data_IF_603562599811
#
_entry.id   IF_603562599811
#
_cell.length_a   1.000
_cell.length_b   1.000
_cell.length_c   1.000
_cell.angle_alpha   90.00
_cell.angle_beta   90.00
_cell.angle_gamma   90.00
#
_symmetry.space_group_name_H-M   'P 1'
#
loop_
_entity.id
_entity.type
_entity.pdbx_description
1 polymer ?
#
# COMPACT_ATOMS: atom_id res chain seq x y z
N UNK A 1 -15.49 1.26 -2.26
CA UNK A 1 -15.42 2.41 -2.06
C UNK A 1 -14.71 3.15 -1.77
N UNK A 2 -13.59 3.25 -0.80
CA UNK A 2 -12.63 3.76 -0.10
C UNK A 2 -11.16 3.74 -0.95
N UNK A 3 -11.16 2.68 -1.32
CA UNK A 3 -10.03 1.67 -2.40
C UNK A 3 -10.04 2.24 -3.25
N UNK A 4 -11.12 2.88 -4.28
CA UNK A 4 -11.19 3.07 -4.92
C UNK A 4 -11.32 4.85 -5.25
N UNK A 5 -11.50 5.31 -4.38
CA UNK A 5 -11.29 6.57 -4.18
C UNK A 5 -9.85 7.28 -3.87
N UNK A 6 -8.91 6.34 -2.76
CA UNK A 6 -7.87 6.78 -2.52
C UNK A 6 -6.83 6.43 -4.32
N UNK A 7 -7.39 5.57 -4.81
CA UNK A 7 -6.75 5.38 -6.35
C UNK A 7 -6.88 6.94 -7.12
N UNK A 8 -8.43 6.93 -7.18
CA UNK A 8 -8.57 8.45 -7.67
C UNK A 8 -7.79 9.26 -7.56
N UNK A 9 -7.92 9.46 -5.92
CA UNK A 9 -6.99 10.67 -5.86
C UNK A 9 -5.57 10.18 -5.71
N UNK A 10 -5.02 9.47 -6.01
CA UNK A 10 -3.45 9.00 -6.62
C UNK A 10 -3.30 9.55 -8.17
N UNK A 11 -4.25 9.56 -9.02
CA UNK A 11 -4.25 9.82 -10.46
C UNK A 11 -4.74 11.20 -10.61
N UNK A 12 -5.23 11.40 -9.92
CA UNK A 12 -5.17 13.01 -9.56
C UNK A 12 -4.57 13.89 -9.20
N UNK A 13 -2.95 13.26 -9.09
CA UNK A 13 -1.40 13.98 -8.37
C UNK A 13 -1.80 14.20 -6.60
N UNK A 14 -2.45 13.69 -5.84
CA UNK A 14 -3.13 14.24 -4.75
C UNK A 14 -3.06 12.91 -3.03
N UNK A 15 -1.22 12.80 -3.38
CA UNK A 15 -1.52 11.20 -2.62
C UNK A 15 -1.26 11.85 -1.06
N UNK A 16 -1.23 12.84 -0.60
CA UNK A 16 -2.13 13.02 0.62
C UNK A 16 -2.88 12.57 1.12
N UNK A 17 -3.87 13.25 0.06
CA UNK A 17 -5.41 12.59 0.42
C UNK A 17 -5.88 11.71 0.14
N UNK A 18 -5.16 10.74 -1.02
CA UNK A 18 -5.51 8.96 -0.87
C UNK A 18 -5.07 8.62 0.08
N UNK A 19 -3.55 8.87 0.91
CA UNK A 19 -3.13 8.11 2.00
C UNK A 19 -4.30 8.53 2.97
N UNK A 20 -5.28 9.67 3.43
CA UNK A 20 -5.92 9.52 4.57
C UNK A 20 -7.02 8.67 4.00
N UNK A 21 -7.30 8.16 2.91
CA UNK A 21 -8.47 7.77 2.53
C UNK A 21 -8.18 6.38 2.73
N UNK A 22 -6.92 6.12 2.50
CA UNK A 22 -6.69 4.51 2.56
C UNK A 22 -6.28 3.94 3.98
N UNK A 23 -5.88 5.13 5.08
CA UNK A 23 -5.84 4.90 6.73
C UNK A 23 -6.97 4.75 6.99
N UNK A 24 -8.28 4.99 6.42
CA UNK A 24 -9.89 5.47 6.89
C UNK A 24 -9.60 4.13 6.48
N UNK A 25 -9.51 3.41 5.66
CA UNK A 25 -10.18 2.12 5.12
C UNK A 25 -9.22 0.90 6.00
N UNK A 26 -8.44 1.03 6.37
CA UNK A 26 -7.35 0.12 7.08
C UNK A 26 -8.30 0.30 8.79
N UNK A 27 -8.53 1.76 9.19
CA UNK A 27 -9.38 1.54 10.38
C UNK A 27 -10.30 1.17 10.08
N UNK A 28 -11.32 1.17 9.13
CA UNK A 28 -12.58 0.17 9.05
C UNK A 28 -12.66 -0.93 8.61
N UNK A 29 -10.98 -1.53 8.27
CA UNK A 29 -11.24 -2.77 7.98
C UNK A 29 -9.79 -3.22 8.39
N UNK A 30 -9.45 -3.11 9.80
CA UNK A 30 -8.13 -3.75 9.97
C UNK A 30 -7.53 -5.27 9.26
N UNK A 31 -8.49 -6.28 9.55
CA UNK A 31 -8.07 -7.31 9.00
C UNK A 31 -8.02 -7.47 7.73
N UNK A 32 -8.24 -6.63 6.83
CA UNK A 32 -8.11 -6.53 5.20
C UNK A 32 -7.13 -6.50 4.50
N UNK A 33 -6.45 -7.49 4.42
CA UNK A 33 -5.21 -7.83 3.35
C UNK A 33 -5.29 -6.35 2.38
N UNK A 34 -5.94 -6.69 1.98
CA UNK A 34 -6.84 -5.84 0.23
C UNK A 34 -7.05 -4.18 0.52
N UNK A 35 -7.22 -3.93 2.01
CA UNK A 35 -7.13 -2.21 2.46
C UNK A 35 -5.85 -2.14 2.87
N UNK A 36 -4.80 -2.81 3.78
CA UNK A 36 -3.25 -2.72 4.03
C UNK A 36 -3.09 -2.67 2.55
N UNK A 37 -3.38 -4.08 1.84
CA UNK A 37 -2.09 -3.33 0.33
C UNK A 37 -2.48 -2.31 -0.02
N UNK A 38 -3.76 -1.49 -0.25
CA UNK A 38 -3.73 -0.25 -0.65
C UNK A 38 -2.97 1.20 -0.24
N UNK A 39 -3.17 0.91 1.10
CA UNK A 39 -2.20 1.67 2.09
C UNK A 39 -0.89 1.80 1.86
N UNK A 40 -0.42 0.60 1.47
CA UNK A 40 0.84 0.30 0.78
C UNK A 40 1.18 0.70 -0.22
N UNK A 41 0.58 0.10 -1.18
CA UNK A 41 0.52 1.14 -2.53
C UNK A 41 0.50 2.45 -2.65
N UNK A 42 0.10 3.22 -2.01
CA UNK A 42 0.09 4.68 -1.33
C UNK A 42 0.82 4.99 -1.27
N UNK A 43 1.47 4.30 0.15
CA UNK A 43 2.99 4.68 0.28
C UNK A 43 4.38 4.61 -0.40
N UNK A 44 3.86 3.88 -1.62
CA UNK A 44 5.19 4.15 -2.81
C UNK A 44 5.02 5.42 -3.60
N UNK A 45 3.80 5.77 -3.50
CA UNK A 45 4.05 7.26 -3.95
C UNK A 45 4.79 8.31 -3.14
N UNK A 46 5.23 7.88 -1.95
CA UNK A 46 5.32 8.86 -1.41
C UNK A 46 6.69 8.73 0.10
N UNK A 47 6.33 7.51 0.67
CA UNK A 47 7.59 7.04 1.54
C UNK A 47 7.74 5.33 1.16
N UNK A 48 9.00 4.85 0.18
CA UNK A 48 9.47 3.28 0.16
C UNK A 48 9.55 2.26 1.29
N UNK A 49 9.90 3.04 2.75
CA UNK A 49 9.59 2.38 3.76
C UNK A 49 8.68 2.20 4.31
N UNK A 50 7.42 3.08 4.46
CA UNK A 50 6.06 2.53 4.73
C UNK A 50 5.70 1.77 4.02
N UNK A 51 5.80 1.70 2.42
CA UNK A 51 5.37 0.61 1.83
C UNK A 51 5.55 -0.44 1.78
N UNK A 52 6.99 -0.68 2.05
CA UNK A 52 7.56 -1.94 2.71
C UNK A 52 6.81 -2.68 3.77
N UNK A 53 6.90 -1.35 4.82
CA UNK A 53 6.18 -2.30 6.03
C UNK A 53 4.99 -2.90 5.97
N UNK A 54 4.35 -1.97 4.90
CA UNK A 54 2.46 -2.42 4.71
C UNK A 54 2.43 -3.17 3.58
N UNK A 55 2.94 -3.40 2.66
CA UNK A 55 2.91 -4.98 1.93
C UNK A 55 3.31 -6.04 2.79
N UNK A 56 4.41 -6.13 3.74
CA UNK A 56 4.89 -7.40 4.26
C UNK A 56 3.51 -7.65 5.81
N UNK A 57 2.75 -6.50 5.92
CA UNK A 57 1.94 -6.89 6.99
C UNK A 57 0.46 -7.18 6.02
N UNK A 58 0.10 -6.84 5.06
CA UNK A 58 -0.58 -7.35 3.88
C UNK A 58 -0.44 -8.99 3.17
N UNK A 59 0.67 -9.34 3.06
CA UNK A 59 1.22 -10.42 2.61
C UNK A 59 0.96 -11.20 3.97
N UNK A 60 1.34 -11.21 5.25
CA UNK A 60 1.00 -11.77 6.21
C UNK A 60 -0.59 -12.20 7.08
N UNK A 61 -1.53 -11.24 6.28
CA UNK A 61 -2.69 -11.63 6.11
C UNK A 61 -3.70 -12.36 5.07
N UNK A 62 -2.94 -12.11 3.84
CA UNK A 62 -2.76 -12.95 2.91
C UNK A 62 -1.68 -13.66 1.85
N UNK A 63 -1.23 -14.84 2.24
CA UNK A 63 0.29 -15.24 2.02
C UNK A 63 0.41 -15.60 0.28
N UNK A 64 -0.82 -16.12 -0.17
CA UNK A 64 -0.82 -15.69 -1.51
C UNK A 64 -1.39 -14.77 -2.29
N UNK A 65 -0.38 -13.89 -2.43
CA UNK A 65 -0.65 -12.54 -3.19
C UNK A 65 0.60 -12.25 -3.69
N UNK A 66 0.44 -12.43 -5.27
CA UNK A 66 1.74 -12.33 -6.44
C UNK A 66 1.98 -10.74 -6.70
N UNK A 67 1.12 -10.03 -6.64
CA UNK A 67 1.11 -8.93 -6.52
C UNK A 67 1.80 -8.11 -5.93
N UNK A 68 1.71 -8.53 -4.04
CA UNK A 68 2.61 -8.08 -3.22
C UNK A 68 4.10 -8.20 -3.19
N UNK A 69 4.04 -9.87 -3.58
CA UNK A 69 5.46 -10.47 -3.61
C UNK A 69 6.16 -9.42 -4.41
N UNK A 70 6.14 -9.28 -5.77
CA UNK A 70 6.80 -8.51 -6.88
C UNK A 70 6.88 -6.83 -6.07
N UNK A 71 5.58 -6.37 -5.39
CA UNK A 71 6.16 -5.16 -4.97
C UNK A 71 7.14 -4.80 -3.75
N UNK A 72 7.04 -6.12 -2.94
CA UNK A 72 8.26 -6.11 -1.98
C UNK A 72 9.51 -6.51 -2.88
N UNK A 73 9.68 -7.15 -3.64
CA UNK A 73 10.62 -7.46 -4.38
C UNK A 73 11.12 -6.23 -5.39
N UNK A 74 10.35 -5.49 -5.52
CA UNK A 74 11.10 -4.04 -6.11
C UNK A 74 11.60 -3.11 -5.36
N UNK A 75 10.92 -2.90 -4.37
CA UNK A 75 10.99 -2.04 -2.95
C UNK A 75 12.48 -2.37 -2.42
N UNK A 76 12.79 -3.59 -2.11
CA UNK A 76 13.88 -4.67 -1.62
C UNK A 76 15.10 -4.02 -2.26
N UNK A 77 14.67 -4.18 -3.76
CA UNK A 77 15.84 -4.48 -4.83
C UNK A 77 16.48 -2.58 -5.03
N UNK A 78 15.41 -1.92 -4.63
CA UNK A 78 15.99 -0.49 -5.09
C UNK A 78 16.98 -0.07 -3.67
N UNK A 79 16.44 -0.71 -1.97
CA UNK A 79 17.30 -0.62 -1.48
C UNK A 79 19.06 -1.40 -1.64
N UNK A 80 18.42 -2.29 -2.43
CA UNK A 80 19.86 -2.78 -2.86
C UNK A 80 21.51 -2.70 -3.89
N UNK A 81 21.13 -1.15 -4.10
CA UNK A 81 22.12 -0.32 -5.19
C UNK A 81 22.45 0.49 -3.92
N UNK A 82 22.63 0.59 -2.32
CA UNK A 82 22.93 1.43 -1.91
C UNK A 82 24.72 0.97 -1.80
#
# INVERSE_FOLDING_TARGET
MMRQEGFTQLDNSNPKLALEIFELNVIAYPESAKAIQGLAEGYMETENELALKYFKESLRLNSDNPFVNDMIGKLTSEYAIC
#
